data_IF_949757372190
#
_entry.id   IF_949757372190
#
_cell.length_a   1.000
_cell.length_b   1.000
_cell.length_c   1.000
_cell.angle_alpha   90.00
_cell.angle_beta   90.00
_cell.angle_gamma   90.00
#
_symmetry.space_group_name_H-M   'P 1'
#
loop_
_entity.id
_entity.type
_entity.pdbx_description
1 polymer ?
#
# COMPACT_ATOMS: atom_id res chain seq x y z
N UNK A 1 0.31 -16.28 -4.52
CA UNK A 1 0.84 -15.83 -3.88
C UNK A 1 0.18 -15.49 -2.30
N UNK A 2 0.99 -15.51 -1.23
CA UNK A 2 0.65 -15.44 0.07
C UNK A 2 1.20 -14.14 0.88
N UNK A 3 -0.08 -13.21 1.20
CA UNK A 3 0.27 -11.86 1.59
C UNK A 3 0.24 -12.03 3.35
N UNK A 4 1.39 -11.59 4.59
CA UNK A 4 1.20 -11.52 5.30
C UNK A 4 1.29 -10.03 5.85
N UNK A 5 0.95 -9.52 6.79
CA UNK A 5 1.15 -8.54 7.15
C UNK A 5 1.19 -8.46 8.75
N UNK A 6 2.77 -7.81 9.11
CA UNK A 6 3.06 -7.70 10.21
C UNK A 6 2.84 -6.47 11.07
N UNK A 7 2.19 -6.42 11.81
CA UNK A 7 1.31 -4.98 12.20
C UNK A 7 2.00 -4.03 12.65
N UNK A 8 2.32 -3.09 12.69
CA UNK A 8 2.96 -1.59 12.79
C UNK A 8 3.69 -1.95 14.72
N UNK A 9 2.48 -2.11 15.27
CA UNK A 9 2.98 -1.94 17.08
C UNK A 9 3.19 -3.21 17.62
N UNK A 10 3.50 -4.25 16.38
CA UNK A 10 3.89 -5.61 17.05
C UNK A 10 5.76 -5.72 17.81
N UNK A 11 5.54 -5.86 18.73
CA UNK A 11 6.80 -5.52 19.64
C UNK A 11 8.06 -6.74 19.36
N UNK A 12 9.32 -5.91 18.38
CA UNK A 12 10.44 -6.63 17.96
C UNK A 12 11.44 -6.59 18.31
N UNK A 13 12.34 -6.99 18.35
CA UNK A 13 14.21 -6.97 18.53
C UNK A 13 14.57 -6.28 17.40
N UNK A 14 14.58 -4.74 17.36
CA UNK A 14 15.04 -3.57 15.91
C UNK A 14 17.16 -4.04 15.56
N UNK A 15 17.76 -4.86 16.65
CA UNK A 15 18.77 -5.13 16.57
C UNK A 15 19.30 -4.64 17.88
N UNK A 16 20.51 -5.24 18.62
CA UNK A 16 21.84 -4.60 19.73
C UNK A 16 20.94 -4.58 20.71
N UNK A 17 19.70 -5.79 20.67
CA UNK A 17 18.51 -5.77 21.97
C UNK A 17 18.20 -4.62 22.24
N UNK A 18 17.61 -4.25 21.20
CA UNK A 18 17.16 -2.76 21.36
C UNK A 18 15.38 -3.52 21.17
N UNK A 19 14.71 -2.93 21.76
CA UNK A 19 13.49 -3.68 21.63
C UNK A 19 12.60 -2.69 21.44
N UNK A 20 11.30 -2.82 20.29
CA UNK A 20 10.48 -1.15 20.34
C UNK A 20 9.14 -2.06 18.99
N UNK A 21 8.76 -1.14 18.80
CA UNK A 21 7.05 -1.70 17.88
C UNK A 21 7.74 -1.76 16.52
N UNK A 22 7.70 -2.23 15.29
CA UNK A 22 8.64 -3.06 14.39
C UNK A 22 8.18 -1.76 12.94
N UNK A 23 7.19 -1.01 13.01
CA UNK A 23 7.55 0.20 12.46
C UNK A 23 8.74 1.14 12.18
N UNK A 24 9.64 1.06 13.78
CA UNK A 24 10.24 2.15 14.22
C UNK A 24 11.71 1.35 13.43
N UNK A 25 11.50 0.19 13.21
CA UNK A 25 13.11 0.04 12.44
C UNK A 25 12.95 0.58 11.23
N UNK A 26 12.26 0.86 10.28
CA UNK A 26 11.96 1.94 9.05
C UNK A 26 11.90 3.15 9.74
N UNK A 27 11.79 3.59 10.45
CA UNK A 27 11.84 4.88 10.65
C UNK A 27 13.53 5.38 11.07
N UNK A 28 14.17 4.20 11.72
CA UNK A 28 15.88 4.33 11.91
C UNK A 28 16.25 3.88 11.35
N UNK A 29 16.51 2.92 9.87
CA UNK A 29 17.58 2.73 9.14
C UNK A 29 16.51 2.38 8.07
N UNK A 30 15.46 3.01 6.93
CA UNK A 30 14.85 2.50 5.92
C UNK A 30 14.33 1.02 6.00
N UNK A 31 14.33 0.63 4.51
CA UNK A 31 14.02 -0.45 3.68
C UNK A 31 14.99 -1.65 4.82
N UNK A 32 16.46 -1.70 4.35
CA UNK A 32 16.85 -2.11 4.88
C UNK A 32 16.83 -2.85 6.30
N UNK A 33 16.72 -1.71 7.16
CA UNK A 33 16.57 -2.25 8.94
C UNK A 33 15.56 -2.68 8.98
N UNK A 34 14.47 -2.35 8.48
CA UNK A 34 13.16 -3.02 8.63
C UNK A 34 13.45 -4.63 7.70
N UNK A 35 13.64 -5.25 7.00
CA UNK A 35 14.25 -6.08 6.38
C UNK A 35 14.98 -6.94 7.55
N UNK A 36 16.39 -6.38 8.06
CA UNK A 36 16.82 -7.18 8.94
C UNK A 36 16.20 -7.13 10.00
N UNK A 37 15.33 -6.15 10.76
CA UNK A 37 14.48 -6.54 11.69
C UNK A 37 13.71 -8.18 11.64
N UNK A 38 13.04 -8.01 10.32
CA UNK A 38 12.07 -8.81 10.24
C UNK A 38 12.54 -10.79 10.01
N UNK A 39 13.71 -10.34 9.21
CA UNK A 39 14.54 -11.77 9.06
C UNK A 39 15.19 -11.98 10.10
N UNK A 40 15.41 -11.12 11.00
CA UNK A 40 15.84 -11.75 12.86
C UNK A 40 14.56 -12.22 13.80
N UNK A 41 13.94 -11.39 14.07
CA UNK A 41 12.51 -12.46 14.60
C UNK A 41 12.02 -13.32 13.95
N UNK A 42 11.97 -13.64 12.56
CA UNK A 42 10.73 -14.45 12.14
C UNK A 42 11.78 -15.33 11.56
N UNK A 43 12.85 -15.54 11.62
CA UNK A 43 13.53 -16.99 11.17
C UNK A 43 13.43 -16.71 9.27
N UNK A 44 13.44 -15.33 8.89
CA UNK A 44 13.06 -14.83 7.33
C UNK A 44 14.47 -14.62 6.39
N UNK A 45 14.54 -14.87 5.12
CA UNK A 45 15.43 -14.58 4.13
C UNK A 45 15.31 -13.60 3.56
N UNK A 46 14.47 -12.75 3.87
CA UNK A 46 13.58 -11.53 2.91
C UNK A 46 15.12 -10.60 2.32
N UNK A 47 14.48 -10.40 1.06
CA UNK A 47 15.96 -9.99 0.04
C UNK A 47 15.78 -8.66 -0.30
N UNK A 48 14.52 -8.35 -0.98
CA UNK A 48 13.86 -7.90 -1.73
C UNK A 48 12.98 -7.05 -1.18
N UNK A 49 12.58 -5.72 -1.29
CA UNK A 49 11.61 -4.54 -0.85
C UNK A 49 11.50 -3.97 -2.06
N UNK A 50 9.79 -3.42 -2.20
CA UNK A 50 9.20 -2.55 -2.44
C UNK A 50 8.53 -1.53 -1.52
N UNK A 51 9.09 0.03 -1.58
CA UNK A 51 8.44 0.70 -0.72
C UNK A 51 7.71 1.91 -1.19
N UNK A 52 6.44 2.62 -1.17
CA UNK A 52 5.69 3.23 -2.10
C UNK A 52 4.98 4.48 -1.01
N UNK A 53 5.04 5.45 -1.61
CA UNK A 53 4.73 6.50 -1.07
C UNK A 53 2.49 6.89 -0.87
N UNK A 54 1.93 7.58 -0.22
CA UNK A 54 1.20 8.06 -1.18
C UNK A 54 0.87 8.21 -2.49
N UNK A 55 1.23 8.87 -3.12
CA UNK A 55 1.71 9.59 -4.29
C UNK A 55 1.49 8.19 -5.26
N UNK A 56 2.05 7.52 -5.46
CA UNK A 56 2.77 6.06 -6.02
C UNK A 56 1.43 5.30 -6.15
N UNK A 57 0.74 5.13 -4.83
CA UNK A 57 -0.32 4.38 -4.38
C UNK A 57 -1.56 4.95 -5.21
N UNK A 58 -1.79 6.12 -5.17
CA UNK A 58 -2.74 7.11 -5.77
C UNK A 58 -2.36 6.60 -7.03
N UNK A 59 -1.18 7.31 -7.87
CA UNK A 59 -1.57 7.00 -9.34
C UNK A 59 -1.42 5.65 -9.72
N UNK A 60 -1.02 4.77 -9.20
CA UNK A 60 -1.19 3.52 -9.35
C UNK A 60 -2.75 3.34 -9.54
N UNK A 61 -3.58 3.27 -8.84
CA UNK A 61 -4.49 3.51 -8.59
C UNK A 61 -5.23 4.02 -9.46
N UNK A 62 -5.48 4.70 -9.95
CA UNK A 62 -5.94 6.12 -11.02
C UNK A 62 -6.02 5.54 -12.17
N UNK A 63 -4.00 5.23 -12.26
CA UNK A 63 -3.78 4.76 -14.19
C UNK A 63 -4.62 2.93 -14.23
N UNK A 64 -4.91 2.52 -13.07
CA UNK A 64 -5.84 1.31 -13.20
C UNK A 64 -7.08 1.36 -13.60
N UNK A 65 -7.44 2.49 -13.66
CA UNK A 65 -9.30 3.58 -13.49
C UNK A 65 -9.76 2.78 -12.23
N UNK A 66 -9.07 3.22 -11.29
CA UNK A 66 -9.96 2.74 -9.59
C UNK A 66 -10.19 1.50 -9.50
N UNK A 67 -10.06 1.36 -7.90
CA UNK A 67 -10.11 -0.32 -7.55
C UNK A 67 -11.93 -0.45 -7.18
N UNK A 68 -12.30 -1.79 -6.94
CA UNK A 68 -13.25 -2.13 -6.74
C UNK A 68 -13.66 -2.22 -4.66
N UNK A 69 -14.11 -1.63 -4.19
CA UNK A 69 -14.23 -1.74 -2.67
C UNK A 69 -15.68 -1.74 -2.33
N UNK A 70 -16.33 -2.71 -1.19
CA UNK A 70 -17.04 -2.75 -0.76
C UNK A 70 -17.32 -1.99 0.76
N UNK A 71 -17.45 -0.54 0.23
CA UNK A 71 -17.42 0.35 1.84
C UNK A 71 -18.60 0.46 2.58
N UNK A 72 -18.15 -0.05 3.75
CA UNK A 72 -18.95 0.11 4.88
C UNK A 72 -19.50 1.64 5.08
N UNK A 73 -21.04 1.48 5.71
CA UNK A 73 -21.78 3.29 6.07
C UNK A 73 -20.88 3.18 7.27
N UNK A 74 -20.04 3.07 7.89
CA UNK A 74 -19.24 3.32 9.03
C UNK A 74 -17.92 3.73 8.95
N UNK A 75 -17.84 3.63 7.28
CA UNK A 75 -16.05 3.67 7.12
C UNK A 75 -16.33 5.18 6.27
N UNK A 76 -17.68 5.50 5.72
CA UNK A 76 -17.73 6.32 4.89
C UNK A 76 -17.16 8.13 5.52
N UNK A 77 -17.38 8.03 6.60
CA UNK A 77 -17.22 9.46 7.00
C UNK A 77 -15.80 9.42 7.80
N UNK A 78 -15.35 8.40 8.29
CA UNK A 78 -13.55 8.34 8.03
C UNK A 78 -13.03 8.38 6.55
N UNK A 79 -13.33 7.54 5.84
CA UNK A 79 -12.97 7.63 4.22
C UNK A 79 -12.50 9.22 3.66
N UNK A 80 -13.77 10.00 3.93
CA UNK A 80 -13.62 11.16 3.73
C UNK A 80 -12.55 12.12 3.99
N UNK A 81 -12.96 11.91 6.18
CA UNK A 81 -11.72 13.10 6.52
C UNK A 81 -10.39 12.37 6.12
N UNK A 82 -10.20 11.36 5.66
CA UNK A 82 -8.60 10.80 5.73
C UNK A 82 -8.02 11.63 4.16
N UNK A 83 -9.24 11.50 2.80
CA UNK A 83 -9.14 12.04 1.91
C UNK A 83 -8.73 13.69 2.01
N UNK A 84 -9.52 14.54 3.10
CA UNK A 84 -9.48 15.97 2.97
C UNK A 84 -7.86 16.42 3.33
N UNK A 85 -7.23 14.88 4.76
CA UNK A 85 -6.32 15.36 5.59
C UNK A 85 -4.90 15.19 4.86
N UNK A 86 -4.88 14.53 3.67
CA UNK A 86 -3.86 13.60 2.74
C UNK A 86 -3.12 14.58 2.51
N UNK A 87 -1.99 14.45 2.67
CA UNK A 87 -0.48 15.28 2.65
C UNK A 87 0.46 14.69 1.71
N UNK A 88 0.80 15.13 0.83
CA UNK A 88 1.99 14.43 0.01
C UNK A 88 3.41 13.97 1.43
N UNK A 89 3.88 12.75 1.26
CA UNK A 89 4.92 12.54 1.83
C UNK A 89 6.08 12.94 1.82
N UNK A 90 6.60 13.31 0.02
CA UNK A 90 7.81 13.70 -0.69
C UNK A 90 7.52 15.63 -0.24
N UNK A 91 6.43 15.95 -0.62
CA UNK A 91 6.53 17.56 -0.90
C UNK A 91 5.80 17.89 0.41
N UNK A 92 5.25 17.39 1.29
CA UNK A 92 4.17 18.23 2.33
C UNK A 92 3.14 18.77 1.61
N UNK A 93 2.61 19.42 0.53
CA UNK A 93 1.83 19.43 -0.19
C UNK A 93 0.04 18.52 0.10
N UNK A 94 -1.05 19.17 -0.03
CA UNK A 94 -1.88 18.76 0.11
C UNK A 94 -2.32 17.43 -1.34
N UNK A 95 -2.84 16.19 -1.14
CA UNK A 95 -3.15 15.50 -1.91
C UNK A 95 -5.31 15.51 -2.44
N UNK A 96 -5.19 17.15 -2.71
CA UNK A 96 -6.53 17.15 -2.36
C UNK A 96 -7.37 17.58 -3.86
N UNK A 97 -6.20 17.21 -4.71
CA UNK A 97 -7.18 17.55 -6.28
C UNK A 97 -7.94 17.29 -7.37
N UNK A 98 -8.07 15.32 -6.29
CA UNK A 98 -8.83 14.19 -6.49
C UNK A 98 -9.87 14.36 -5.65
N UNK A 99 -9.93 14.84 -5.00
CA UNK A 99 -11.87 14.55 -3.59
C UNK A 99 -12.93 14.75 -4.74
N UNK A 100 -13.00 13.43 -3.80
CA UNK A 100 -14.65 13.44 -4.50
C UNK A 100 -15.25 12.65 -3.30
N UNK A 101 -16.55 13.16 -2.77
CA UNK A 101 -16.88 12.59 -1.49
C UNK A 101 -17.59 11.07 -1.76
N UNK A 102 -17.21 9.81 -0.81
CA UNK A 102 -18.00 8.85 -0.95
C UNK A 102 -19.65 9.30 -0.20
N UNK A 103 -20.91 8.90 -0.70
CA UNK A 103 -21.82 9.40 -0.42
C UNK A 103 -22.56 8.16 -0.10
N UNK A 104 -22.73 6.75 -0.48
CA UNK A 104 -23.30 5.51 -0.53
C UNK A 104 -22.55 4.65 0.32
N UNK A 105 -22.92 3.74 1.05
CA UNK A 105 -22.22 1.77 0.91
C UNK A 105 -22.29 1.48 -0.05
N UNK A 106 -21.47 0.54 -0.06
CA UNK A 106 -21.59 -0.72 -0.57
C UNK A 106 -20.72 -0.87 -2.02
N UNK A 107 -20.95 -1.84 -2.75
CA UNK A 107 -19.81 -2.18 -3.81
C UNK A 107 -19.86 -1.03 -4.73
N UNK A 108 -17.92 -0.44 -4.86
CA UNK A 108 -18.41 0.49 -5.66
C UNK A 108 -16.83 1.02 -5.99
N UNK A 109 -16.66 1.89 -7.43
CA UNK A 109 -14.90 1.93 -7.81
C UNK A 109 -14.14 3.22 -7.21
N UNK A 110 -13.59 3.10 -6.44
CA UNK A 110 -12.82 4.13 -5.62
C UNK A 110 -11.54 4.71 -6.44
N UNK A 111 -11.29 6.24 -6.99
CA UNK A 111 -10.33 6.47 -7.02
C UNK A 111 -9.21 6.03 -6.27
N UNK A 112 -7.80 6.78 -6.76
CA UNK A 112 -6.72 6.63 -5.99
C UNK A 112 -6.41 7.15 -4.57
N UNK A 113 -6.86 8.26 -4.60
CA UNK A 113 -7.34 9.25 -3.06
C UNK A 113 -8.26 8.40 -2.39
N UNK A 114 -9.81 8.03 -2.76
CA UNK A 114 -10.23 7.52 -1.94
C UNK A 114 -9.95 6.04 -1.40
N UNK A 115 -9.24 5.19 -2.28
CA UNK A 115 -8.99 4.12 -2.27
C UNK A 115 -7.31 4.08 -1.26
N UNK A 116 -6.61 5.05 -1.48
CA UNK A 116 -5.31 5.51 -0.25
C UNK A 116 -5.90 5.69 0.77
N UNK A 117 -6.97 6.71 0.65
CA UNK A 117 -7.81 7.17 2.38
C UNK A 117 -8.12 5.79 3.12
N UNK A 118 -9.13 4.88 2.44
CA UNK A 118 -9.49 3.71 3.04
C UNK A 118 -8.22 2.46 3.78
N UNK A 119 -7.46 2.95 3.31
CA UNK A 119 -6.18 2.08 3.78
C UNK A 119 -5.69 2.64 5.08
N UNK A 120 -6.21 3.88 5.63
CA UNK A 120 -5.95 4.54 6.31
C UNK A 120 -6.51 4.34 7.57
N UNK A 121 -7.86 4.54 7.66
CA UNK A 121 -9.20 3.96 8.68
C UNK A 121 -8.42 3.34 9.85
N UNK A 122 -9.04 4.23 10.91
CA UNK A 122 -8.37 3.18 12.14
C UNK A 122 -9.52 3.30 12.67
N UNK A 123 -10.47 4.46 13.10
CA UNK A 123 -11.53 4.41 13.90
C UNK A 123 -12.88 3.45 13.82
N UNK A 124 -12.42 2.71 13.62
CA UNK A 124 -13.91 1.49 13.58
C UNK A 124 -13.81 0.34 13.99
N UNK A 125 -14.64 -0.46 14.06
CA UNK A 125 -13.94 -1.42 15.42
C UNK A 125 -13.05 -2.14 15.24
N UNK A 126 -12.22 -2.58 15.89
CA UNK A 126 -10.56 -3.47 15.49
C UNK A 126 -9.41 -2.25 14.81
N UNK A 127 -9.62 -1.53 15.06
CA UNK A 127 -8.47 -0.83 14.87
C UNK A 127 -7.37 -1.18 14.10
N UNK A 128 -6.03 -1.08 14.22
CA UNK A 128 -5.04 -1.51 13.87
C UNK A 128 -4.75 -2.76 12.75
N UNK A 129 -5.90 -3.56 13.30
CA UNK A 129 -6.21 -4.96 12.41
C UNK A 129 -6.74 -4.62 11.15
N UNK A 130 -8.03 -4.17 11.82
CA UNK A 130 -9.04 -4.00 10.90
C UNK A 130 -8.40 -2.57 8.98
N UNK A 131 -7.32 -2.14 9.45
CA UNK A 131 -6.68 -1.26 8.90
C UNK A 131 -5.57 -2.42 7.95
N UNK A 132 -5.04 -3.27 8.67
CA UNK A 132 -4.34 -3.79 7.76
C UNK A 132 -5.11 -4.53 6.92
N UNK A 133 -6.31 -5.30 7.58
CA UNK A 133 -7.11 -6.07 6.35
C UNK A 133 -7.69 -5.06 5.57
N UNK A 134 -8.39 -3.30 6.01
CA UNK A 134 -8.29 -2.58 4.44
C UNK A 134 -7.14 -2.39 3.59
N UNK A 135 -5.81 -2.33 3.86
CA UNK A 135 -4.63 -2.14 2.78
C UNK A 135 -4.38 -3.71 2.35
N UNK A 136 -4.55 -4.86 2.59
CA UNK A 136 -4.71 -6.14 1.93
C UNK A 136 -6.11 -6.01 0.83
N UNK A 137 -7.17 -6.07 1.17
CA UNK A 137 -8.23 -5.61 0.21
C UNK A 137 -7.85 -4.64 -0.93
N UNK A 138 -7.05 -3.56 -0.66
CA UNK A 138 -7.10 -2.75 -1.93
C UNK A 138 -5.59 -3.24 -2.60
N UNK A 139 -4.73 -3.87 -2.04
CA UNK A 139 -3.56 -5.04 -2.86
C UNK A 139 -4.34 -6.02 -3.31
N UNK A 140 -5.19 -6.63 -3.12
CA UNK A 140 -5.67 -7.62 -3.87
C UNK A 140 -6.45 -7.15 -5.19
N UNK A 141 -7.33 -6.05 -4.68
CA UNK A 141 -8.23 -5.54 -5.82
C UNK A 141 -7.19 -4.60 -7.04
N UNK A 142 -6.19 -4.02 -6.32
CA UNK A 142 -4.82 -3.24 -7.49
C UNK A 142 -4.52 -4.76 -8.27
N UNK A 143 -4.22 -5.98 -7.71
CA UNK A 143 -3.59 -7.01 -8.32
C UNK A 143 -4.88 -7.63 -9.43
N UNK A 144 -5.63 -8.04 -9.17
CA UNK A 144 -6.85 -8.00 -9.55
C UNK A 144 -7.38 -7.56 -11.41
N UNK A 145 -6.68 -6.01 -10.88
CA UNK A 145 -6.94 -5.13 -12.15
C UNK A 145 -5.78 -5.07 -13.06
N UNK A 146 -4.53 -5.13 -12.37
CA UNK A 146 -3.29 -5.40 -13.27
C UNK A 146 -3.31 -6.82 -14.02
N UNK A 147 -4.06 -7.90 -13.76
CA UNK A 147 -3.88 -8.99 -14.53
C UNK A 147 -4.81 -9.02 -15.79
N UNK A 148 -5.66 -8.39 -15.53
CA UNK A 148 -6.81 -7.86 -16.88
C UNK A 148 -6.15 -6.35 -17.69
N UNK A 149 -5.23 -5.88 -17.37
CA UNK A 149 -4.69 -4.80 -17.80
C UNK A 149 -3.89 -4.48 -18.93
N UNK A 150 -3.80 -4.00 -19.98
CA UNK A 150 -3.64 -3.93 -21.28
C UNK A 150 -1.67 -3.86 -21.22
N UNK A 151 -1.19 -4.08 -21.76
CA UNK A 151 0.34 -3.82 -22.02
C UNK A 151 0.15 -3.02 -21.91
N UNK A 152 -0.05 -1.73 -22.69
CA UNK A 152 0.14 -0.32 -22.75
C UNK A 152 -0.20 0.24 -21.20
N UNK A 153 -1.18 -0.13 -21.12
CA UNK A 153 -1.90 0.79 -19.35
C UNK A 153 -0.59 0.19 -18.22
N UNK A 154 -0.05 -1.02 -18.20
CA UNK A 154 1.17 -1.65 -17.40
C UNK A 154 2.23 -0.49 -17.72
N UNK A 155 2.63 -0.28 -18.92
CA UNK A 155 3.58 0.81 -19.18
C UNK A 155 3.48 1.68 -18.72
N UNK A 156 2.49 2.52 -19.20
CA UNK A 156 1.84 3.86 -18.39
C UNK A 156 1.98 3.81 -16.98
N UNK A 157 1.68 2.80 -16.07
CA UNK A 157 1.83 2.58 -14.77
C UNK A 157 3.63 2.82 -14.15
N UNK A 158 3.88 1.90 -14.65
CA UNK A 158 5.81 2.17 -14.69
C UNK A 158 6.00 3.43 -14.71
N UNK A 159 5.88 3.85 -15.68
CA UNK A 159 6.32 5.66 -16.09
C UNK A 159 5.73 6.30 -15.25
N UNK A 160 4.30 6.45 -14.52
CA UNK A 160 4.23 7.19 -13.77
C UNK A 160 4.50 7.03 -12.30
N UNK A 161 4.73 5.69 -11.82
CA UNK A 161 4.86 4.96 -10.37
C UNK A 161 6.25 5.35 -10.00
N UNK A 162 6.93 4.51 -10.89
CA UNK A 162 8.27 4.07 -10.74
C UNK A 162 9.01 5.45 -9.76
N UNK A 163 8.77 6.82 -10.01
CA UNK A 163 9.21 8.01 -9.86
C UNK A 163 9.31 7.86 -7.99
N UNK A 164 8.08 7.45 -7.77
CA UNK A 164 7.69 7.08 -6.19
C UNK A 164 7.32 5.97 -5.40
N UNK A 165 8.37 5.15 -6.43
CA UNK A 165 8.45 3.55 -5.84
C UNK A 165 10.36 3.33 -5.22
N UNK A 166 10.94 3.33 -4.14
CA UNK A 166 12.00 3.13 -3.84
C UNK A 166 12.17 1.38 -3.45
N UNK A 167 13.17 0.85 -4.44
CA UNK A 167 13.08 -1.18 -4.37
C UNK A 167 14.89 -1.26 -4.83
N UNK A 168 15.25 -2.08 -4.40
CA UNK A 168 16.57 -2.49 -4.95
C UNK A 168 16.21 -3.64 -5.85
N UNK A 169 15.07 -4.01 -6.22
CA UNK A 169 14.92 -4.96 -7.80
C UNK A 169 15.55 -4.41 -8.83
N UNK A 170 16.38 -4.97 -9.39
CA UNK A 170 16.61 -4.12 -10.71
C UNK A 170 16.15 -4.94 -12.24
N UNK A 171 16.23 -4.21 -12.97
CA UNK A 171 15.00 -3.92 -14.29
C UNK A 171 14.53 -5.41 -14.55
N UNK A 172 15.59 -5.95 -14.50
CA UNK A 172 15.48 -7.36 -14.98
C UNK A 172 14.22 -8.57 -14.28
N UNK A 173 14.86 -8.29 -12.91
CA UNK A 173 14.26 -8.99 -12.01
C UNK A 173 12.85 -8.16 -11.89
N UNK A 174 12.44 -7.02 -12.16
CA UNK A 174 10.75 -6.42 -12.21
C UNK A 174 10.47 -6.91 -13.48
N UNK A 175 10.72 -6.88 -14.45
CA UNK A 175 10.53 -7.83 -15.59
C UNK A 175 9.80 -9.30 -15.60
N UNK A 176 10.65 -9.89 -14.74
CA UNK A 176 10.64 -11.38 -14.70
C UNK A 176 9.10 -11.62 -13.63
N UNK A 177 8.83 -10.71 -12.54
CA UNK A 177 8.20 -10.35 -12.01
C UNK A 177 6.72 -10.24 -12.74
N UNK A 178 6.89 -9.31 -13.22
CA UNK A 178 5.59 -8.81 -14.47
C UNK A 178 5.52 -9.99 -15.52
N UNK A 179 6.29 -10.62 -16.14
CA UNK A 179 5.78 -11.71 -16.50
C UNK A 179 5.63 -12.92 -16.72
N UNK A 180 5.64 -12.85 -14.90
CA UNK A 180 5.09 -14.40 -14.25
C UNK A 180 3.57 -13.99 -13.25
N UNK A 181 3.39 -12.36 -13.73
CA UNK A 181 1.82 -11.88 -13.16
C UNK A 181 0.79 -12.49 -12.96
N UNK A 182 0.28 -13.19 -14.13
CA UNK A 182 -0.71 -13.90 -14.76
C UNK A 182 -0.63 -15.10 -14.26
N UNK A 183 0.61 -15.66 -13.67
CA UNK A 183 0.19 -17.30 -13.24
C UNK A 183 0.32 -17.42 -11.97
N UNK A 184 0.32 -16.14 -11.37
CA UNK A 184 -0.52 -15.75 -9.67
C UNK A 184 -1.68 -16.24 -9.21
N UNK A 185 -2.15 -17.10 -8.61
CA UNK A 185 -3.52 -17.37 -7.96
C UNK A 185 -3.50 -16.48 -6.97
#
# INVERSE_FOLDING_TARGET
VKLCSVYRDTYMNLGNDRYSKCNAAYAAGGPEQAINMLNMNLDMNITNYISIGFEGLIETIDSLGGVQIDVKEEEIKHLNNYQASMFSTETKEKLTDNYVKVTQPGLQTLNGLQATAYCRIRYTAGDDFKRAERQRTVLLACFEKAKTASVSTLNSILDSVMPHVATNLNTAEMLEVLGELTKYK
#
